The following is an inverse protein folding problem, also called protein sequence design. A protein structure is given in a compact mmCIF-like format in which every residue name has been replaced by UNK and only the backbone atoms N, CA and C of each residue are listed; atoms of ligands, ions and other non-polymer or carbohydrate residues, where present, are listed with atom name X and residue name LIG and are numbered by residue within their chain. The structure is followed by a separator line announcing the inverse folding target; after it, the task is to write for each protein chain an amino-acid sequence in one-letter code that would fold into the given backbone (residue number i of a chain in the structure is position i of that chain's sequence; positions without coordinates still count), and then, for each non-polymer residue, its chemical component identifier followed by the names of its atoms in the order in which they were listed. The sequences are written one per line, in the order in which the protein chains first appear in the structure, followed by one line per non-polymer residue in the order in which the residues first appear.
data_IF_402093485889
#
_entry.id   IF_402093485889
#
_cell.length_a   1.000
_cell.length_b   1.000
_cell.length_c   1.000
_cell.angle_alpha   90.00
_cell.angle_beta   90.00
_cell.angle_gamma   90.00
#
_symmetry.space_group_name_H-M   'P 1'
#
loop_
_entity.id
_entity.type
_entity.pdbx_description
1 polymer ?
#
# COMPACT_ATOMS: atom_id res chain seq x y z
N UNK A 1 -8.32 -13.04 -14.29
CA UNK A 1 -9.46 -12.81 -13.21
C UNK A 1 -9.81 -11.57 -12.68
N UNK A 2 -11.12 -11.16 -12.74
CA UNK A 2 -11.53 -10.07 -11.96
C UNK A 2 -11.78 -9.82 -10.88
N UNK A 3 -10.57 -9.91 -9.76
CA UNK A 3 -10.67 -10.59 -8.16
C UNK A 3 -10.81 -9.17 -7.33
N UNK A 4 -12.03 -8.93 -7.33
CA UNK A 4 -12.03 -7.45 -5.97
C UNK A 4 -11.08 -8.16 -4.88
N UNK A 5 -10.13 -7.50 -4.17
CA UNK A 5 -9.57 -7.55 -2.89
C UNK A 5 -9.76 -6.80 -1.67
N UNK A 6 -10.40 -7.43 -0.48
CA UNK A 6 -10.59 -6.72 0.15
C UNK A 6 -9.67 -6.57 1.62
N UNK A 7 -9.07 -5.14 1.54
CA UNK A 7 -8.38 -5.04 2.35
C UNK A 7 -8.45 -4.15 3.80
N UNK A 8 -8.48 -5.59 4.94
CA UNK A 8 -8.82 -4.88 6.11
C UNK A 8 -8.12 -4.30 6.63
N UNK A 9 -8.40 -3.39 7.87
CA UNK A 9 -7.54 -2.95 8.91
C UNK A 9 -6.66 -3.90 9.47
N UNK A 10 -5.44 -3.60 9.75
CA UNK A 10 -4.77 -4.25 10.61
C UNK A 10 -5.29 -4.21 12.57
N UNK A 11 -5.23 -5.37 12.68
CA UNK A 11 -5.45 -5.19 14.02
C UNK A 11 -4.37 -4.21 15.25
N UNK A 12 -4.83 -4.07 16.14
CA UNK A 12 -4.82 -3.15 17.32
C UNK A 12 -3.14 -3.43 17.89
N UNK A 13 -3.25 -4.91 17.91
CA UNK A 13 -1.92 -5.73 18.26
C UNK A 13 -0.38 -5.65 17.26
N UNK A 14 -0.65 -5.26 16.08
CA UNK A 14 0.60 -5.15 15.37
C UNK A 14 1.45 -3.68 15.54
N UNK A 15 2.59 -3.85 15.52
CA UNK A 15 3.58 -2.98 15.46
C UNK A 15 4.15 -1.63 14.34
N UNK A 16 2.70 -0.50 14.49
CA UNK A 16 2.18 0.27 13.91
C UNK A 16 3.03 1.18 13.83
N UNK A 17 4.23 1.31 14.65
CA UNK A 17 5.39 2.88 14.36
C UNK A 17 5.78 2.62 13.29
N UNK A 18 6.63 1.29 12.98
CA UNK A 18 7.41 1.01 11.73
C UNK A 18 6.42 1.05 10.40
N UNK A 19 5.30 0.80 10.21
CA UNK A 19 3.86 0.95 9.22
C UNK A 19 3.85 2.13 9.17
N UNK A 20 3.63 3.24 10.12
CA UNK A 20 3.22 4.04 9.81
C UNK A 20 4.54 5.38 9.30
N UNK A 21 5.84 4.99 9.77
CA UNK A 21 6.83 5.53 9.00
C UNK A 21 6.89 5.26 7.41
N UNK A 22 6.88 3.71 7.40
CA UNK A 22 7.02 2.97 5.87
C UNK A 22 5.66 3.93 4.97
N UNK A 23 4.08 3.57 5.73
CA UNK A 23 3.45 4.71 5.12
C UNK A 23 3.49 6.44 4.76
N UNK A 24 3.98 6.78 5.34
CA UNK A 24 4.82 8.13 5.24
C UNK A 24 5.68 8.31 4.23
N UNK A 25 6.39 7.57 4.46
CA UNK A 25 7.36 7.50 3.02
C UNK A 25 6.30 7.58 1.65
N UNK A 26 5.70 6.06 1.49
CA UNK A 26 5.05 5.97 0.90
C UNK A 26 4.15 7.09 0.26
N UNK A 27 3.11 7.90 1.00
CA UNK A 27 2.89 9.01 0.83
C UNK A 27 3.78 10.28 0.46
N UNK A 28 4.70 10.32 1.06
CA UNK A 28 5.72 11.11 0.17
C UNK A 28 6.25 11.09 -1.28
N UNK A 29 6.83 9.96 -1.22
CA UNK A 29 7.00 9.65 -3.28
C UNK A 29 6.09 9.15 -3.67
N UNK A 30 4.55 9.26 -3.23
CA UNK A 30 3.55 9.02 -4.06
C UNK A 30 3.37 10.90 -4.87
N UNK A 31 3.32 11.42 -3.76
CA UNK A 31 3.11 13.31 -4.05
C UNK A 31 4.45 13.92 -5.18
N UNK A 32 5.47 13.22 -5.28
CA UNK A 32 6.49 13.38 -5.98
C UNK A 32 6.83 12.82 -7.14
N UNK A 33 6.07 11.36 -7.46
CA UNK A 33 6.05 10.75 -8.44
C UNK A 33 4.87 11.40 -9.38
N UNK A 34 5.33 11.91 -10.42
CA UNK A 34 4.77 12.49 -11.86
C UNK A 34 4.58 11.24 -12.70
N UNK A 35 3.54 10.45 -12.21
CA UNK A 35 3.08 9.43 -13.65
C UNK A 35 3.75 8.93 -14.53
N UNK A 36 4.85 8.15 -14.33
CA UNK A 36 5.39 7.19 -15.21
C UNK A 36 5.86 5.84 -14.72
N UNK A 37 5.65 5.67 -13.06
CA UNK A 37 6.54 4.53 -13.03
C UNK A 37 5.67 3.51 -12.44
N UNK A 38 5.79 2.41 -13.11
CA UNK A 38 5.39 1.04 -12.63
C UNK A 38 5.24 0.80 -11.05
N UNK A 39 4.10 -0.16 -10.83
CA UNK A 39 4.14 -0.74 -9.20
C UNK A 39 5.12 -0.88 -8.47
N UNK A 40 6.07 -1.77 -9.80
CA UNK A 40 7.54 -2.34 -9.07
C UNK A 40 8.43 -1.23 -8.71
N UNK A 41 8.54 -0.42 -9.69
CA UNK A 41 9.91 0.50 -9.34
C UNK A 41 9.30 1.41 -8.32
N UNK A 42 7.89 1.66 -8.63
CA UNK A 42 7.57 2.67 -7.49
C UNK A 42 8.35 1.69 -5.87
N UNK A 43 7.61 0.67 -5.53
CA UNK A 43 8.15 -0.23 -4.28
C UNK A 43 9.74 -0.40 -4.37
N UNK A 44 10.40 -0.63 -5.18
CA UNK A 44 11.62 -0.78 -4.92
C UNK A 44 12.33 0.92 -4.58
N UNK A 45 11.67 1.98 -5.07
CA UNK A 45 11.83 3.40 -5.02
C UNK A 45 12.19 3.36 -3.20
N UNK A 46 10.37 3.16 -2.85
CA UNK A 46 10.27 3.39 -1.97
C UNK A 46 11.19 2.53 -0.66
N UNK A 47 12.26 1.12 -1.33
CA UNK A 47 12.71 0.06 -0.53
C UNK A 47 11.84 -0.43 -0.13
N UNK A 48 10.43 -1.51 0.17
CA UNK A 48 9.56 -2.34 0.34
C UNK A 48 8.81 -2.98 -0.60
N UNK A 49 8.62 -4.42 -0.05
CA UNK A 49 8.35 -5.62 -1.11
C UNK A 49 6.80 -5.38 -0.72
N UNK A 50 6.08 -6.11 -1.93
CA UNK A 50 4.59 -5.91 -2.06
C UNK A 50 3.56 -5.96 -0.74
N UNK A 51 4.06 -7.14 0.30
CA UNK A 51 3.53 -7.32 1.26
C UNK A 51 3.50 -6.22 2.69
N UNK A 52 4.64 -5.80 2.47
CA UNK A 52 4.76 -4.27 3.63
C UNK A 52 4.23 -3.24 3.20
N UNK A 53 4.20 -3.06 1.32
CA UNK A 53 3.19 -1.66 0.70
C UNK A 53 1.85 -1.90 1.42
N UNK A 54 1.22 -3.07 1.42
CA UNK A 54 -0.48 -3.28 1.87
C UNK A 54 -0.29 -3.29 3.37
N UNK A 55 0.92 -3.72 4.29
CA UNK A 55 0.70 -3.79 5.47
C UNK A 55 0.28 -2.07 5.64
N UNK A 56 0.86 -1.21 5.38
CA UNK A 56 1.64 0.21 5.94
C UNK A 56 -0.05 0.54 5.36
N UNK A 57 -0.28 0.28 3.57
CA UNK A 57 -1.63 0.51 3.67
C UNK A 57 -3.31 0.28 4.25
N UNK A 58 -2.42 -1.01 5.15
CA UNK A 58 -3.76 -1.51 5.84
C UNK A 58 -3.68 -1.03 7.39
N UNK A 59 -2.56 -0.58 7.82
CA UNK A 59 -2.17 0.08 8.69
C UNK A 59 -2.99 1.55 8.87
N UNK A 60 -3.25 2.12 7.77
CA UNK A 60 -3.90 3.68 7.51
C UNK A 60 -5.69 3.40 7.43
N UNK A 61 -5.97 2.03 7.69
CA UNK A 61 -7.34 2.32 7.16
C UNK A 61 -8.09 1.96 8.49
N UNK A 62 -9.17 2.68 8.72
CA UNK A 62 -9.87 2.93 9.50
C UNK A 62 -11.20 2.22 9.76
N UNK A 63 -11.13 1.17 8.57
CA UNK A 63 -12.46 0.65 8.00
C UNK A 63 -11.86 -0.27 6.90
N UNK A 64 -12.34 -1.59 6.81
CA UNK A 64 -12.56 -2.21 5.95
C UNK A 64 -12.70 -1.46 3.99
N UNK A 65 -11.61 -1.61 2.99
CA UNK A 65 -11.60 -0.92 2.11
C UNK A 65 -11.21 -1.65 0.64
N UNK A 66 -12.36 -1.59 -0.15
CA UNK A 66 -12.49 -2.45 -1.48
C UNK A 66 -11.60 -1.85 -2.51
N UNK A 67 -10.84 -2.39 -2.74
CA UNK A 67 -9.98 -2.41 -4.12
C UNK A 67 -10.36 -3.13 -4.95
N UNK A 68 -10.67 -2.66 -6.31
CA UNK A 68 -10.94 -3.06 -7.27
C UNK A 68 -9.58 -3.27 -8.05
N UNK A 69 -9.29 -4.47 -8.51
CA UNK A 69 -7.48 -4.89 -9.01
C UNK A 69 -8.30 -5.03 -10.56
N UNK A 70 -7.24 -4.12 -11.64
CA UNK A 70 -7.56 -3.86 -13.21
C UNK A 70 -7.58 -5.02 -13.23
N UNK A 71 -8.42 -5.32 -14.47
CA UNK A 71 -8.14 -6.34 -15.85
C UNK A 71 -7.62 -6.63 -16.22
N UNK A 72 -6.45 -7.95 -16.33
CA UNK A 72 -5.89 -8.00 -16.97
C UNK A 72 -6.05 -8.37 -18.43
N UNK A 73 -5.26 -7.41 -19.11
CA UNK A 73 -5.67 -7.75 -20.49
C UNK A 73 -4.05 -8.33 -21.43
#
# INVERSE_FOLDING_TARGET
MKQTTILEPLDESSDTKQLNDILSKIQKELEEVKDNDTFEEFLSLVGVDEQKYLEAIRSSLKSPNCFLTRSVH
#
